data_IF_608823438350
#
_entry.id   IF_608823438350
#
_cell.length_a   1.000
_cell.length_b   1.000
_cell.length_c   1.000
_cell.angle_alpha   90.00
_cell.angle_beta   90.00
_cell.angle_gamma   90.00
#
_symmetry.space_group_name_H-M   'P 1'
#
loop_
_entity.id
_entity.type
_entity.pdbx_description
1 polymer ?
#
# COMPACT_ATOMS: atom_id res chain seq x y z
N UNK A 1 -10.92 -7.82 -6.77
CA UNK A 1 -10.38 -8.17 -5.87
C UNK A 1 -8.89 -8.34 -6.76
N UNK A 2 -7.53 -7.96 -6.14
CA UNK A 2 -6.57 -7.80 -6.64
C UNK A 2 -6.38 -9.37 -7.11
N UNK A 3 -6.28 -9.88 -8.32
CA UNK A 3 -5.45 -11.69 -8.10
C UNK A 3 -4.12 -11.59 -7.84
N UNK A 4 -3.85 -12.89 -6.90
CA UNK A 4 -2.09 -12.93 -7.31
C UNK A 4 -0.85 -12.47 -8.45
N UNK A 5 -1.86 -12.39 -9.42
CA UNK A 5 -1.07 -12.35 -10.94
C UNK A 5 -0.82 -10.73 -11.08
N UNK A 6 -1.97 -9.96 -10.57
CA UNK A 6 -1.97 -8.33 -10.58
C UNK A 6 -0.51 -8.09 -9.65
N UNK A 7 -0.63 -8.86 -8.19
CA UNK A 7 0.38 -8.47 -7.45
C UNK A 7 1.89 -8.57 -8.27
N UNK A 8 2.20 -9.86 -8.82
CA UNK A 8 3.17 -10.20 -9.46
C UNK A 8 3.60 -9.06 -10.24
N UNK A 9 2.64 -8.52 -11.20
CA UNK A 9 2.83 -7.60 -12.93
C UNK A 9 2.55 -6.70 -12.09
N UNK A 10 2.86 -6.04 -10.60
CA UNK A 10 2.46 -4.68 -10.41
C UNK A 10 3.65 -4.21 -8.85
N UNK A 11 3.90 -5.32 -8.22
CA UNK A 11 5.11 -4.92 -7.39
C UNK A 11 6.50 -4.71 -7.28
N UNK A 12 6.95 -4.88 -8.79
CA UNK A 12 8.57 -3.87 -9.39
C UNK A 12 7.83 -3.30 -10.19
N UNK A 13 7.01 -2.43 -10.73
CA UNK A 13 6.73 -1.31 -11.70
C UNK A 13 7.94 -0.83 -12.15
N UNK A 14 8.66 -0.34 -11.22
CA UNK A 14 9.46 0.61 -11.52
C UNK A 14 11.13 -0.21 -12.15
N UNK A 15 10.88 -1.53 -12.20
CA UNK A 15 12.15 -2.27 -12.56
C UNK A 15 12.27 -2.85 -14.30
N UNK A 16 13.06 -3.12 -15.08
CA UNK A 16 13.10 -3.31 -16.30
C UNK A 16 12.91 -4.94 -15.85
N UNK A 17 11.65 -5.35 -16.82
CA UNK A 17 11.25 -6.86 -16.59
C UNK A 17 11.94 -7.74 -18.16
N UNK A 18 12.68 -8.78 -17.77
CA UNK A 18 12.44 -9.71 -19.26
C UNK A 18 11.79 -11.08 -18.36
N UNK A 19 10.64 -11.32 -19.32
CA UNK A 19 9.66 -12.96 -18.94
C UNK A 19 9.92 -13.98 -19.64
N UNK A 20 10.15 -14.88 -19.27
CA UNK A 20 9.59 -15.80 -20.67
C UNK A 20 8.84 -17.01 -19.09
N UNK A 21 8.67 -18.04 -20.30
CA UNK A 21 7.58 -18.74 -20.04
C UNK A 21 8.38 -20.14 -19.92
N UNK A 22 7.95 -21.13 -18.98
CA UNK A 22 8.47 -22.81 -18.42
C UNK A 22 7.44 -23.54 -18.76
N UNK A 23 7.75 -25.04 -18.80
CA UNK A 23 6.77 -25.50 -18.57
C UNK A 23 6.98 -26.61 -17.59
N UNK A 24 6.60 -26.94 -16.33
CA UNK A 24 7.46 -28.14 -15.88
C UNK A 24 6.98 -29.50 -16.40
N UNK A 25 7.96 -29.99 -16.42
CA UNK A 25 8.21 -31.53 -17.05
C UNK A 25 7.23 -32.69 -15.99
N UNK A 26 7.01 -32.22 -14.92
CA UNK A 26 6.04 -33.28 -14.02
C UNK A 26 4.76 -33.52 -14.27
N UNK A 27 4.31 -31.70 -14.19
CA UNK A 27 2.84 -31.43 -13.91
C UNK A 27 2.27 -30.71 -15.01
N UNK A 28 3.20 -30.36 -16.05
CA UNK A 28 2.23 -29.63 -17.15
C UNK A 28 2.34 -28.09 -17.10
N UNK A 29 2.23 -27.61 -15.84
CA UNK A 29 1.92 -26.31 -14.95
C UNK A 29 3.02 -25.47 -16.01
N UNK A 30 2.46 -24.09 -16.47
CA UNK A 30 3.22 -23.05 -16.89
C UNK A 30 3.92 -22.01 -15.58
N UNK A 31 5.20 -21.96 -15.23
CA UNK A 31 5.18 -21.34 -14.46
C UNK A 31 6.15 -20.24 -15.73
N UNK A 32 6.07 -18.70 -14.93
CA UNK A 32 6.14 -17.64 -15.47
C UNK A 32 7.94 -17.66 -14.30
N UNK A 33 9.17 -17.28 -15.32
CA UNK A 33 9.87 -16.72 -14.94
C UNK A 33 10.10 -15.21 -15.43
N UNK A 34 10.64 -14.66 -14.16
CA UNK A 34 10.99 -12.96 -14.65
C UNK A 34 12.40 -12.31 -13.90
N UNK A 35 13.30 -11.98 -14.57
CA UNK A 35 14.18 -11.34 -14.11
C UNK A 35 14.10 -9.88 -14.16
N UNK A 36 14.49 -9.23 -12.92
CA UNK A 36 14.25 -7.73 -12.71
C UNK A 36 15.11 -6.99 -12.68
N UNK A 37 15.56 -6.03 -13.57
CA UNK A 37 16.65 -4.73 -13.63
C UNK A 37 16.26 -3.69 -13.06
N UNK A 38 17.05 -3.44 -11.91
CA UNK A 38 16.54 -2.09 -10.69
C UNK A 38 17.78 -1.18 -11.21
N UNK A 39 17.67 -0.55 -11.89
CA UNK A 39 18.49 0.86 -12.19
C UNK A 39 19.22 1.68 -11.05
N UNK A 40 17.77 2.02 -10.45
CA UNK A 40 17.88 2.93 -8.87
C UNK A 40 18.86 2.22 -8.11
N UNK A 41 18.66 0.89 -7.94
CA UNK A 41 19.72 0.37 -6.73
C UNK A 41 20.75 -0.41 -7.46
N UNK A 42 21.45 -0.44 -8.73
CA UNK A 42 22.54 -0.98 -9.45
C UNK A 42 22.06 -2.39 -9.53
N UNK A 43 21.06 -3.25 -9.13
CA UNK A 43 21.07 -4.85 -8.65
C UNK A 43 19.79 -5.56 -9.66
N UNK A 44 19.84 -6.68 -9.46
CA UNK A 44 18.91 -7.75 -10.03
C UNK A 44 18.21 -8.95 -9.10
N UNK A 45 17.10 -8.93 -9.90
CA UNK A 45 16.79 -10.22 -9.13
C UNK A 45 15.41 -10.56 -9.42
N UNK A 46 15.47 -12.31 -9.16
CA UNK A 46 13.79 -13.00 -10.03
C UNK A 46 12.84 -12.94 -9.04
N UNK A 47 11.81 -12.88 -10.07
CA UNK A 47 10.36 -13.59 -9.74
C UNK A 47 10.07 -14.82 -10.55
N UNK A 48 9.27 -15.89 -9.94
CA UNK A 48 8.37 -16.68 -10.64
C UNK A 48 7.02 -16.28 -9.95
N UNK A 49 5.77 -16.67 -11.24
CA UNK A 49 4.93 -16.84 -11.22
C UNK A 49 4.32 -18.30 -11.47
N UNK A 50 3.92 -18.90 -10.72
CA UNK A 50 2.87 -20.16 -10.61
C UNK A 50 1.55 -20.46 -10.31
N UNK A 51 1.27 -19.88 -11.52
CA UNK A 51 -0.39 -20.05 -11.97
C UNK A 51 -1.24 -21.59 -11.17
N UNK A 52 -0.50 -22.63 -11.40
CA UNK A 52 -1.18 -23.84 -10.59
C UNK A 52 -1.02 -23.72 -9.31
N UNK A 53 -2.76 -24.23 -8.85
CA UNK A 53 -2.95 -24.24 -7.20
C UNK A 53 -2.57 -25.79 -7.09
N UNK A 54 -2.24 -26.66 -7.58
CA UNK A 54 -2.39 -27.73 -7.15
C UNK A 54 -0.46 -28.11 -7.08
N UNK A 55 1.14 -27.31 -7.12
CA UNK A 55 1.80 -27.66 -7.33
C UNK A 55 2.47 -28.16 -6.12
N UNK A 56 3.00 -28.66 -5.94
CA UNK A 56 3.98 -29.12 -4.48
C UNK A 56 4.84 -28.78 -4.72
N UNK A 57 5.03 -27.60 -4.07
CA UNK A 57 6.86 -27.39 -3.59
C UNK A 57 7.92 -28.05 -3.18
N UNK A 58 7.67 -28.91 -2.56
CA UNK A 58 8.90 -30.37 -2.34
C UNK A 58 9.47 -30.86 -3.26
N UNK A 59 8.58 -30.70 -4.47
CA UNK A 59 9.13 -31.31 -5.96
C UNK A 59 10.74 -30.94 -5.79
N UNK A 60 11.21 -31.86 -6.06
CA UNK A 60 13.09 -31.48 -6.47
C UNK A 60 13.41 -31.39 -7.58
N UNK A 61 12.11 -31.42 -8.26
CA UNK A 61 12.63 -31.35 -9.62
C UNK A 61 12.49 -29.56 -10.15
N UNK A 62 11.33 -29.40 -9.18
CA UNK A 62 10.53 -28.43 -9.64
C UNK A 62 11.64 -27.31 -8.33
N UNK A 63 11.91 -27.52 -7.41
CA UNK A 63 12.83 -26.92 -6.78
C UNK A 63 14.05 -26.32 -7.00
N UNK A 64 15.14 -27.38 -8.25
CA UNK A 64 16.52 -27.41 -8.28
C UNK A 64 15.94 -26.05 -9.74
N UNK A 65 14.95 -26.60 -10.61
CA UNK A 65 14.55 -25.56 -11.35
C UNK A 65 14.54 -24.19 -10.71
N UNK A 66 13.86 -23.82 -9.96
CA UNK A 66 13.79 -22.58 -9.23
C UNK A 66 14.25 -21.92 -8.65
N UNK A 67 15.36 -22.85 -8.17
CA UNK A 67 16.36 -22.31 -7.59
C UNK A 67 17.87 -22.23 -8.35
N UNK A 68 17.73 -23.11 -9.76
CA UNK A 68 18.96 -22.85 -10.30
C UNK A 68 18.78 -21.21 -11.39
N UNK A 69 19.43 -20.30 -10.96
CA UNK A 69 19.44 -18.91 -10.92
C UNK A 69 19.58 -18.37 -12.35
N UNK A 70 20.80 -19.27 -12.49
CA UNK A 70 21.96 -19.28 -14.20
C UNK A 70 20.94 -18.96 -15.28
N UNK A 71 20.13 -20.30 -15.39
CA UNK A 71 19.44 -19.73 -16.57
C UNK A 71 18.98 -18.12 -16.93
N UNK A 72 18.22 -18.08 -15.75
CA UNK A 72 17.52 -16.85 -15.95
C UNK A 72 18.59 -15.27 -15.48
N UNK A 73 19.55 -15.78 -15.33
CA UNK A 73 20.93 -14.50 -15.42
C UNK A 73 21.15 -14.31 -16.77
N UNK A 74 21.12 -15.64 -17.22
CA UNK A 74 21.66 -15.23 -18.62
C UNK A 74 20.79 -14.65 -19.50
N UNK A 75 19.52 -14.60 -19.52
CA UNK A 75 18.90 -13.38 -20.46
C UNK A 75 18.95 -12.01 -20.27
N UNK A 76 20.10 -11.51 -19.10
CA UNK A 76 20.74 -10.10 -19.08
C UNK A 76 21.53 -9.97 -20.39
N UNK A 77 22.12 -11.39 -20.86
CA UNK A 77 23.31 -11.56 -22.07
C UNK A 77 22.46 -10.99 -23.30
N UNK A 78 20.89 -11.89 -23.42
CA UNK A 78 20.46 -11.23 -25.11
C UNK A 78 20.56 -9.50 -25.66
N UNK A 79 20.78 -8.64 -24.69
CA UNK A 79 20.52 -7.35 -25.09
C UNK A 79 21.65 -6.86 -24.15
N UNK A 80 21.72 -5.50 -24.39
CA UNK A 80 22.60 -4.24 -23.65
C UNK A 80 21.49 -2.75 -23.35
N UNK A 81 21.05 -3.19 -22.21
CA UNK A 81 20.33 -1.83 -21.66
C UNK A 81 21.06 -1.41 -20.65
N UNK A 82 21.67 0.55 -20.91
CA UNK A 82 21.88 1.24 -19.88
C UNK A 82 21.16 2.34 -19.59
N UNK A 83 21.46 3.07 -18.80
CA UNK A 83 20.44 3.83 -17.69
C UNK A 83 21.17 4.82 -16.40
N UNK A 84 20.81 5.81 -16.58
CA UNK A 84 21.20 6.86 -15.55
C UNK A 84 20.90 8.02 -16.41
N UNK A 85 20.34 9.35 -15.14
CA UNK A 85 20.20 10.56 -15.50
C UNK A 85 21.61 11.12 -15.94
N UNK A 86 20.44 12.68 -16.06
CA UNK A 86 22.21 13.49 -16.91
C UNK A 86 23.15 13.00 -16.12
N UNK A 87 24.42 13.63 -16.44
CA UNK A 87 25.47 13.61 -15.70
C UNK A 87 25.62 12.14 -14.79
N UNK A 88 25.14 11.61 -14.65
CA UNK A 88 25.50 10.11 -14.16
C UNK A 88 26.44 9.23 -15.09
N UNK A 89 26.98 8.80 -14.73
CA UNK A 89 27.75 7.48 -15.35
C UNK A 89 26.89 6.03 -15.62
N UNK A 90 26.73 6.26 -17.27
CA UNK A 90 25.61 5.22 -17.48
C UNK A 90 25.67 3.67 -16.28
N UNK A 91 25.20 3.23 -16.10
CA UNK A 91 25.02 1.59 -15.51
C UNK A 91 24.46 0.77 -16.45
N UNK A 92 25.28 -0.34 -16.94
CA UNK A 92 24.89 -1.27 -17.90
C UNK A 92 24.38 -2.35 -17.12
N UNK A 93 23.22 -3.00 -17.66
CA UNK A 93 22.34 -4.25 -16.90
C UNK A 93 23.94 -5.25 -16.76
N UNK A 94 24.71 -5.50 -17.67
CA UNK A 94 25.89 -6.36 -17.19
C UNK A 94 26.47 -5.59 -15.52
N UNK A 95 27.19 -5.19 -15.82
CA UNK A 95 27.24 -4.53 -14.28
C UNK A 95 26.29 -4.58 -12.85
N UNK A 96 25.38 -5.37 -13.04
CA UNK A 96 23.98 -4.83 -12.25
C UNK A 96 24.62 -5.91 -11.26
N UNK A 97 24.57 -5.91 -10.28
CA UNK A 97 24.56 -7.10 -9.15
C UNK A 97 23.28 -7.98 -8.62
N UNK A 98 24.00 -8.91 -8.79
CA UNK A 98 22.36 -10.05 -8.31
C UNK A 98 22.54 -10.18 -6.81
N UNK A 99 21.10 -9.47 -6.59
CA UNK A 99 20.74 -9.25 -5.05
C UNK A 99 20.92 -11.13 -3.99
N UNK A 100 20.97 -11.76 -5.00
CA UNK A 100 20.69 -13.26 -4.75
C UNK A 100 19.06 -13.79 -4.11
N UNK A 101 18.47 -12.37 -4.09
CA UNK A 101 17.04 -12.38 -3.67
C UNK A 101 16.06 -13.11 -4.87
N UNK A 102 15.07 -14.34 -4.34
CA UNK A 102 14.22 -14.98 -5.85
C UNK A 102 12.93 -14.71 -4.77
N UNK A 103 11.86 -14.18 -5.61
CA UNK A 103 10.15 -14.27 -5.00
C UNK A 103 9.69 -15.36 -5.66
N UNK A 104 9.09 -15.81 -4.98
CA UNK A 104 8.12 -16.68 -5.97
C UNK A 104 6.77 -16.41 -5.46
N UNK A 105 5.98 -16.15 -6.38
CA UNK A 105 4.28 -16.49 -6.31
C UNK A 105 3.79 -17.53 -6.57
N UNK A 106 2.65 -17.88 -6.15
CA UNK A 106 2.07 -19.44 -6.31
C UNK A 106 0.30 -19.15 -5.51
N UNK A 107 -0.70 -19.84 -6.66
CA UNK A 107 -1.90 -19.42 -6.04
C UNK A 107 -2.12 -20.91 -4.89
N UNK A 108 -1.14 -21.72 -5.30
CA UNK A 108 -1.22 -22.69 -3.96
C UNK A 108 -0.86 -22.16 -2.50
N UNK A 109 -1.48 -22.83 -1.79
CA UNK A 109 -1.41 -22.53 -0.11
C UNK A 109 -0.26 -23.53 0.38
N UNK A 110 1.03 -23.22 1.06
CA UNK A 110 1.85 -23.73 1.57
C UNK A 110 2.14 -23.51 3.08
N UNK A 111 1.86 -25.04 4.19
CA UNK A 111 2.09 -25.19 4.98
C UNK A 111 3.42 -24.30 5.82
N UNK A 112 3.62 -23.75 7.04
CA UNK A 112 4.98 -23.17 7.12
C UNK A 112 6.36 -24.30 7.23
N UNK A 113 5.93 -25.64 7.72
CA UNK A 113 6.70 -26.61 7.47
C UNK A 113 7.20 -26.05 6.16
N UNK A 114 6.70 -26.56 5.17
CA UNK A 114 6.67 -26.61 3.65
C UNK A 114 7.43 -25.56 3.31
N UNK A 115 7.64 -24.00 3.53
CA UNK A 115 8.15 -23.10 3.54
C UNK A 115 9.39 -23.23 4.28
N UNK A 116 9.52 -23.28 5.14
CA UNK A 116 10.82 -23.51 6.39
C UNK A 116 11.63 -24.09 5.51
N UNK A 117 11.33 -25.26 4.83
CA UNK A 117 12.11 -26.33 4.01
C UNK A 117 12.51 -26.08 3.25
N UNK A 118 12.28 -25.34 2.20
CA UNK A 118 11.96 -24.47 1.30
C UNK A 118 13.14 -23.62 1.00
N UNK A 119 12.45 -22.46 2.05
CA UNK A 119 13.66 -21.18 2.02
C UNK A 119 15.21 -21.82 2.57
N UNK A 120 15.37 -22.93 3.99
CA UNK A 120 16.62 -23.33 3.70
C UNK A 120 17.20 -24.15 2.59
N UNK A 121 16.48 -24.49 1.66
CA UNK A 121 17.16 -25.52 1.04
C UNK A 121 17.75 -24.30 0.00
N UNK A 122 16.93 -22.86 -0.35
CA UNK A 122 17.66 -21.66 -1.12
C UNK A 122 18.50 -21.38 -0.10
N UNK A 123 18.62 -21.40 0.89
CA UNK A 123 19.96 -20.55 1.44
C UNK A 123 21.31 -21.27 1.74
N UNK A 124 20.81 -22.70 1.49
CA UNK A 124 22.07 -23.13 1.23
C UNK A 124 22.56 -23.13 0.15
N UNK A 125 21.85 -22.79 -1.11
CA UNK A 125 22.64 -22.10 -2.32
C UNK A 125 22.99 -20.94 -2.84
N UNK A 126 23.09 -20.17 -1.31
CA UNK A 126 23.47 -18.70 -1.04
C UNK A 126 22.19 -17.21 -1.54
N UNK A 127 21.06 -18.67 -1.73
CA UNK A 127 19.90 -17.30 -2.04
C UNK A 127 18.71 -17.08 -0.92
N UNK A 128 18.33 -15.91 -1.19
CA UNK A 128 17.02 -15.56 -0.31
C UNK A 128 15.67 -15.58 -0.90
N UNK A 129 15.37 -16.74 -0.32
CA UNK A 129 13.69 -17.38 -1.24
C UNK A 129 12.68 -16.51 -0.41
N UNK A 130 11.85 -15.65 -1.06
CA UNK A 130 10.20 -15.02 -0.52
C UNK A 130 8.72 -15.42 -1.22
N UNK A 131 8.65 -16.08 -0.54
CA UNK A 131 6.98 -16.63 -0.57
C UNK A 131 6.03 -16.05 -0.64
N UNK A 132 5.59 -15.84 -1.45
CA UNK A 132 4.20 -14.74 -1.93
C UNK A 132 3.30 -15.93 -2.21
N UNK A 133 2.21 -16.63 -1.40
CA UNK A 133 1.21 -17.47 -1.61
C UNK A 133 0.16 -16.69 -1.16
N UNK A 134 -0.88 -17.66 -1.81
CA UNK A 134 -2.51 -17.04 -1.28
C UNK A 134 -2.79 -16.56 -0.01
N UNK A 135 -1.55 -17.44 1.18
CA UNK A 135 -2.13 -16.76 2.42
C UNK A 135 -1.42 -15.13 2.61
N UNK A 136 -0.37 -15.18 1.95
CA UNK A 136 0.37 -13.82 1.77
C UNK A 136 -0.70 -12.51 1.16
N UNK A 137 -1.25 -12.84 -0.04
CA UNK A 137 -1.59 -12.08 -0.73
C UNK A 137 -3.00 -11.90 0.45
N UNK A 138 -3.52 -12.69 0.70
CA UNK A 138 -5.18 -12.97 1.12
C UNK A 138 -4.46 -11.45 2.72
N UNK A 139 -3.49 -11.70 3.22
CA UNK A 139 -3.34 -10.30 4.57
C UNK A 139 -2.70 -9.38 3.91
N UNK A 140 -1.72 -9.74 3.11
CA UNK A 140 -1.55 -7.81 1.92
C UNK A 140 -2.53 -7.32 1.77
N UNK A 141 -3.87 -7.97 0.86
CA UNK A 141 -5.05 -7.34 0.62
C UNK A 141 -5.56 -6.74 1.70
N UNK A 142 -5.85 -7.49 3.26
CA UNK A 142 -6.24 -7.56 4.22
C UNK A 142 -5.77 -5.51 5.15
N UNK A 143 -4.46 -5.93 4.62
CA UNK A 143 -3.47 -4.81 5.12
C UNK A 143 -3.55 -3.39 4.22
N UNK A 144 -3.81 -3.43 3.25
CA UNK A 144 -3.65 -2.29 2.08
C UNK A 144 -5.29 -1.82 1.95
N UNK A 145 -6.03 -3.03 2.38
CA UNK A 145 -7.63 -2.05 2.41
C UNK A 145 -7.80 -0.45 3.70
N UNK A 146 -8.30 0.52 2.83
CA UNK A 146 -7.69 1.34 3.15
C UNK A 146 -8.72 1.42 4.84
N UNK A 147 -8.07 2.08 6.00
CA UNK A 147 -8.51 1.94 6.85
C UNK A 147 -9.44 3.49 7.62
N UNK A 148 -9.51 4.23 6.67
CA UNK A 148 -9.81 5.71 6.74
C UNK A 148 -10.36 6.27 5.48
N UNK A 149 -11.26 7.44 5.39
CA UNK A 149 -10.80 8.18 4.26
C UNK A 149 -10.59 9.18 4.65
N UNK A 150 -9.92 10.30 4.14
CA UNK A 150 -9.53 11.77 4.50
C UNK A 150 -10.60 12.61 3.57
N UNK A 151 -11.57 13.09 4.28
CA UNK A 151 -12.36 14.23 3.53
C UNK A 151 -11.80 15.56 3.84
N UNK A 152 -11.79 16.28 2.58
CA UNK A 152 -10.91 17.40 2.98
C UNK A 152 -11.27 19.01 1.92
N UNK A 153 -11.22 19.40 1.95
CA UNK A 153 -11.00 20.69 0.91
C UNK A 153 -10.24 20.06 -0.45
N UNK A 154 -10.30 20.31 -1.64
CA UNK A 154 -9.28 20.00 -2.79
C UNK A 154 -8.38 21.10 -2.52
N UNK A 155 -8.44 22.51 -1.68
CA UNK A 155 -7.06 23.55 -1.98
C UNK A 155 -6.09 22.54 -1.07
N UNK A 156 -6.35 21.46 -0.28
CA UNK A 156 -5.07 21.20 0.74
C UNK A 156 -4.71 20.21 0.55
N UNK A 157 -5.31 19.35 -0.54
CA UNK A 157 -4.72 18.20 -1.42
C UNK A 157 -3.55 17.96 -1.30
N UNK A 158 -2.36 18.90 -1.90
CA UNK A 158 -1.02 18.66 -2.17
C UNK A 158 -0.50 19.15 -0.99
N UNK A 159 -0.47 19.78 -0.01
CA UNK A 159 0.01 20.76 0.41
C UNK A 159 -0.09 20.12 2.00
N UNK A 160 -1.33 19.18 2.64
CA UNK A 160 -1.02 18.20 3.58
C UNK A 160 -1.47 16.84 3.78
N UNK A 161 -2.49 16.93 2.81
CA UNK A 161 -2.99 15.87 2.15
C UNK A 161 -2.69 14.77 1.76
N UNK A 162 -1.88 15.07 0.92
CA UNK A 162 -1.15 13.81 0.32
C UNK A 162 0.02 13.62 0.90
N UNK A 163 1.08 14.50 1.22
CA UNK A 163 1.93 14.40 2.36
C UNK A 163 1.14 13.18 3.24
N UNK A 164 0.21 13.55 4.44
CA UNK A 164 -0.08 13.07 5.27
C UNK A 164 -0.50 11.03 5.13
N UNK A 165 -1.30 11.18 3.69
CA UNK A 165 -1.63 9.83 3.13
C UNK A 165 -0.13 9.01 3.18
N UNK A 166 0.76 9.37 2.37
CA UNK A 166 1.90 8.82 1.53
C UNK A 166 2.62 8.99 3.20
N UNK A 167 2.63 9.53 4.01
CA UNK A 167 3.42 9.14 5.63
C UNK A 167 2.57 7.68 6.38
N UNK A 168 0.75 7.60 6.39
CA UNK A 168 0.29 6.76 6.60
C UNK A 168 0.52 5.31 5.99
N UNK A 169 0.63 5.52 4.78
CA UNK A 169 0.92 4.23 3.85
C UNK A 169 2.57 4.14 4.22
N UNK A 170 2.85 4.74 4.42
CA UNK A 170 4.56 4.10 4.77
C UNK A 170 5.03 3.37 6.23
N UNK A 171 3.43 3.12 6.92
CA UNK A 171 3.09 2.36 7.81
C UNK A 171 2.24 1.56 7.83
N UNK A 172 2.03 1.01 6.46
CA UNK A 172 0.94 -0.40 6.09
C UNK A 172 -0.18 0.42 6.56
N UNK A 173 -0.54 1.65 7.08
CA UNK A 173 -1.69 2.19 6.83
C UNK A 173 -2.41 2.67 5.86
N UNK A 174 -3.12 2.25 4.62
CA UNK A 174 -3.67 2.96 3.75
C UNK A 174 -4.97 3.46 3.96
N UNK A 175 -5.27 5.08 3.23
CA UNK A 175 -6.14 5.63 3.31
C UNK A 175 -6.66 6.40 2.21
N UNK A 176 -8.04 6.24 1.94
CA UNK A 176 -8.26 6.96 0.96
C UNK A 176 -8.93 8.37 0.61
N UNK A 177 -8.92 9.38 -0.22
CA UNK A 177 -8.41 10.62 -0.52
C UNK A 177 -9.18 11.50 -1.59
N UNK A 178 -8.41 10.93 -2.51
CA UNK A 178 -8.64 11.45 -4.06
C UNK A 178 -10.22 11.44 -3.98
N UNK A 179 -11.19 9.93 -3.72
CA UNK A 179 -12.27 10.14 -4.13
C UNK A 179 -13.30 10.98 -2.84
N UNK A 180 -13.15 11.77 -2.06
CA UNK A 180 -13.13 12.49 -1.12
C UNK A 180 -12.94 13.59 -0.97
N UNK A 181 -12.32 14.53 -2.24
CA UNK A 181 -11.78 15.68 -1.84
C UNK A 181 -13.15 16.44 -2.80
N UNK A 182 -13.51 17.63 -1.38
CA UNK A 182 -14.69 17.92 -2.16
C UNK A 182 -14.38 19.49 -2.12
N UNK A 183 -15.34 19.84 -3.47
CA UNK A 183 -15.63 21.27 -4.29
C UNK A 183 -16.51 21.64 -3.85
N UNK A 184 -16.89 23.10 -4.58
CA UNK A 184 -17.90 24.02 -4.19
C UNK A 184 -19.02 23.16 -5.07
N UNK A 185 -20.01 23.00 -4.04
CA UNK A 185 -21.31 22.83 -4.52
C UNK A 185 -21.75 21.28 -3.85
N UNK A 186 -20.64 20.64 -3.66
CA UNK A 186 -20.52 19.17 -2.95
C UNK A 186 -21.25 19.07 -2.07
N UNK A 187 -22.05 17.80 -1.50
CA UNK A 187 -22.89 17.25 -0.26
C UNK A 187 -21.76 16.70 0.31
N UNK A 188 -21.63 17.12 1.82
CA UNK A 188 -20.48 16.98 2.28
C UNK A 188 -21.06 15.83 3.41
N UNK A 189 -22.24 15.84 3.72
CA UNK A 189 -23.27 14.48 4.41
C UNK A 189 -22.92 13.27 3.75
N UNK A 190 -23.81 13.73 2.23
CA UNK A 190 -23.62 12.34 1.48
C UNK A 190 -21.94 11.68 0.97
N UNK A 191 -20.83 12.48 0.95
CA UNK A 191 -19.48 12.15 0.68
C UNK A 191 -19.13 11.60 1.90
N UNK A 192 -19.13 11.89 3.44
CA UNK A 192 -18.89 11.19 4.37
C UNK A 192 -19.70 9.88 4.48
N UNK A 193 -21.11 9.89 4.57
CA UNK A 193 -22.09 8.49 4.33
C UNK A 193 -21.39 7.17 3.45
N UNK A 194 -20.79 8.09 2.19
CA UNK A 194 -20.75 7.07 1.61
C UNK A 194 -19.16 6.71 1.78
N UNK A 195 -18.23 7.52 1.99
CA UNK A 195 -17.51 7.05 2.52
C UNK A 195 -17.29 5.70 3.74
N UNK A 196 -18.24 6.02 5.00
CA UNK A 196 -18.68 5.35 5.55
C UNK A 196 -19.19 3.85 5.36
N UNK A 197 -19.58 3.94 4.61
CA UNK A 197 -19.93 2.30 3.75
C UNK A 197 -18.72 1.37 3.35
N UNK A 198 -17.92 2.22 3.15
CA UNK A 198 -16.40 1.72 2.20
C UNK A 198 -15.33 1.28 3.48
N UNK A 199 -15.01 2.47 4.66
CA UNK A 199 -14.32 2.31 5.38
C UNK A 199 -14.84 2.67 7.00
N UNK A 200 -14.22 2.52 8.08
CA UNK A 200 -15.19 2.37 9.12
C UNK A 200 -14.62 4.08 9.71
N UNK A 201 -13.72 4.29 8.99
CA UNK A 201 -13.45 5.92 9.86
C UNK A 201 -13.23 6.66 8.67
N UNK A 202 -13.30 7.87 9.37
CA UNK A 202 -13.42 9.58 8.19
C UNK A 202 -12.75 10.27 8.80
N UNK A 203 -11.61 10.60 8.54
CA UNK A 203 -10.69 11.62 9.21
C UNK A 203 -11.11 13.34 8.16
N UNK A 204 -11.66 14.07 9.05
CA UNK A 204 -11.88 15.39 8.17
C UNK A 204 -11.04 16.34 8.23
N UNK A 205 -10.62 17.45 7.61
CA UNK A 205 -9.48 18.34 7.68
C UNK A 205 -10.35 19.33 7.57
N UNK A 206 -10.30 20.35 8.83
CA UNK A 206 -10.51 21.52 9.12
C UNK A 206 -9.38 22.19 8.85
N UNK A 207 -9.22 23.18 7.90
CA UNK A 207 -8.47 24.22 7.53
C UNK A 207 -9.41 25.56 7.02
N UNK A 208 -8.69 26.67 7.06
CA UNK A 208 -9.36 27.89 6.21
C UNK A 208 -10.52 27.62 5.29
N UNK A 209 -9.19 26.69 3.85
CA UNK A 209 -10.16 26.19 2.90
C UNK A 209 -11.27 25.86 3.29
N UNK A 210 -11.42 24.71 4.11
CA UNK A 210 -12.85 23.85 4.52
C UNK A 210 -13.68 25.14 5.03
N UNK A 211 -13.09 25.58 5.96
CA UNK A 211 -13.90 26.24 6.84
C UNK A 211 -15.23 27.82 6.22
N UNK A 212 -14.18 28.38 4.60
CA UNK A 212 -14.48 29.82 3.99
C UNK A 212 -15.84 28.92 2.54
N UNK A 213 -15.54 27.46 2.88
CA UNK A 213 -16.45 26.92 1.93
C UNK A 213 -17.39 27.39 1.72
N UNK A 214 -18.47 27.57 1.11
CA UNK A 214 -19.93 27.55 1.06
C UNK A 214 -20.95 26.60 0.61
N UNK A 215 -20.09 25.85 -0.50
CA UNK A 215 -20.83 24.79 -1.09
C UNK A 215 -22.05 23.39 0.25
N UNK A 216 -20.83 23.69 1.42
CA UNK A 216 -21.65 22.71 2.45
C UNK A 216 -22.28 23.87 3.37
N UNK A 217 -22.89 23.08 4.29
CA UNK A 217 -24.10 24.06 5.60
C UNK A 217 -23.20 23.84 6.41
N UNK A 218 -23.07 24.33 7.19
CA UNK A 218 -22.32 24.59 9.15
C UNK A 218 -23.57 23.39 9.25
N UNK A 219 -25.02 23.19 9.72
CA UNK A 219 -25.45 22.42 9.99
C UNK A 219 -25.46 21.06 9.52
N UNK A 220 -25.12 20.86 8.18
CA UNK A 220 -24.56 19.30 7.52
C UNK A 220 -23.31 18.75 8.32
N UNK A 221 -22.42 19.62 8.51
CA UNK A 221 -21.53 19.33 9.69
C UNK A 221 -21.51 19.17 10.77
N UNK A 222 -22.73 19.79 11.48
CA UNK A 222 -23.16 19.75 13.19
C UNK A 222 -23.66 18.03 13.06
N UNK A 223 -24.55 17.88 11.74
CA UNK A 223 -25.49 16.38 12.14
C UNK A 223 -24.45 15.40 11.87
N UNK A 224 -23.27 15.34 11.52
CA UNK A 224 -22.81 14.42 11.31
C UNK A 224 -22.00 13.90 12.74
N UNK A 225 -21.88 14.69 13.49
CA UNK A 225 -21.00 14.41 15.13
C UNK A 225 -22.19 14.57 16.24
N UNK A 226 -23.63 14.67 15.71
CA UNK A 226 -24.60 14.28 16.52
C UNK A 226 -25.45 13.18 16.50
N UNK A 227 -24.85 12.44 15.39
CA UNK A 227 -24.88 11.59 15.00
C UNK A 227 -23.92 10.35 15.69
N UNK A 228 -22.45 10.95 15.96
CA UNK A 228 -21.71 9.86 16.64
C UNK A 228 -22.06 9.93 18.02
N UNK A 229 -22.32 10.77 18.15
CA UNK A 229 -22.68 11.30 19.72
C UNK A 229 -23.77 10.34 20.08
N UNK A 230 -24.73 10.33 19.16
CA UNK A 230 -26.08 9.58 19.71
C UNK A 230 -25.90 7.91 19.57
N UNK A 231 -25.12 7.64 18.70
CA UNK A 231 -24.37 6.19 18.56
C UNK A 231 -23.62 5.94 19.21
N UNK A 232 -22.84 6.24 20.08
CA UNK A 232 -21.99 6.21 20.43
C UNK A 232 -20.45 5.32 20.15
N UNK A 233 -20.68 5.94 18.75
CA UNK A 233 -19.70 5.42 17.63
C UNK A 233 -19.02 6.89 17.66
N UNK A 234 -17.72 6.90 17.79
CA UNK A 234 -16.34 7.76 17.19
C UNK A 234 -16.42 7.55 15.86
N UNK A 235 -16.56 7.69 14.96
CA UNK A 235 -16.72 7.34 13.64
C UNK A 235 -15.47 8.76 12.71
N UNK A 236 -15.46 9.54 13.05
CA UNK A 236 -14.77 10.76 12.68
C UNK A 236 -13.35 11.39 13.01
N UNK A 237 -12.71 11.67 12.65
CA UNK A 237 -11.78 12.18 13.07
C UNK A 237 -11.03 13.17 12.48
N UNK A 238 -11.56 14.47 13.69
CA UNK A 238 -11.14 16.04 13.43
C UNK A 238 -9.44 16.34 13.26
N UNK A 239 -9.34 17.04 11.92
CA UNK A 239 -7.62 17.36 12.23
C UNK A 239 -7.89 18.99 11.94
N UNK A 240 -7.41 19.34 12.91
CA UNK A 240 -6.69 21.36 12.52
C UNK A 240 -6.11 21.52 11.75
N UNK A 241 -6.20 22.17 10.51
CA UNK A 241 -4.98 22.55 9.29
C UNK A 241 -5.01 24.07 9.65
N UNK A 242 -3.95 24.70 10.26
CA UNK A 242 -3.74 26.00 10.19
C UNK A 242 -4.99 26.85 10.51
N UNK A 243 -5.74 26.15 11.43
CA UNK A 243 -7.10 27.21 12.15
C UNK A 243 -6.88 27.16 13.52
N UNK A 244 -7.39 28.69 13.84
CA UNK A 244 -7.26 28.81 15.67
C UNK A 244 -8.61 28.24 15.47
N UNK A 245 -8.62 27.95 17.08
CA UNK A 245 -9.83 27.41 18.21
C UNK A 245 -10.98 28.54 18.03
N UNK A 246 -10.66 29.58 17.68
CA UNK A 246 -12.40 31.04 17.37
C UNK A 246 -12.59 30.31 15.93
N UNK A 247 -11.86 30.66 15.18
CA UNK A 247 -12.25 30.66 13.67
C UNK A 247 -12.76 28.94 13.49
N UNK A 248 -12.71 27.92 14.31
CA UNK A 248 -13.35 26.45 14.48
C UNK A 248 -14.82 26.85 15.25
N UNK A 249 -14.70 27.41 16.49
CA UNK A 249 -16.13 27.55 17.19
C UNK A 249 -16.73 28.68 16.73
N UNK A 250 -16.32 29.89 15.76
CA UNK A 250 -17.00 30.72 14.92
C UNK A 250 -18.16 29.74 13.47
N UNK A 251 -17.27 28.91 13.28
CA UNK A 251 -17.58 27.70 12.11
C UNK A 251 -18.55 26.69 12.37
N UNK A 252 -18.40 26.29 13.80
CA UNK A 252 -19.08 24.70 14.64
C UNK A 252 -18.75 25.09 15.85
N UNK A 253 -19.60 25.37 16.79
CA UNK A 253 -19.14 25.61 18.57
C UNK A 253 -19.26 24.28 18.95
N UNK A 254 -20.29 23.18 18.63
CA UNK A 254 -20.25 22.07 18.93
C UNK A 254 -18.69 21.77 19.10
N UNK A 255 -18.09 22.06 18.23
CA UNK A 255 -16.49 21.51 17.77
C UNK A 255 -15.18 21.72 19.01
N UNK A 256 -15.40 22.66 19.06
CA UNK A 256 -14.82 23.22 20.22
C UNK A 256 -14.61 22.24 21.44
N UNK A 257 -15.37 21.37 21.69
CA UNK A 257 -15.46 20.04 23.00
C UNK A 257 -14.89 18.77 22.63
N UNK A 258 -15.01 18.65 21.28
CA UNK A 258 -14.15 17.36 20.20
C UNK A 258 -12.74 17.82 20.50
N UNK A 259 -11.63 16.23 20.97
CA UNK A 259 -10.74 16.46 20.75
C UNK A 259 -10.17 16.32 19.63
N UNK A 260 -9.69 17.14 19.02
CA UNK A 260 -9.06 17.20 17.30
C UNK A 260 -7.65 17.21 17.40
N UNK A 261 -6.73 16.56 16.31
CA UNK A 261 -5.65 16.62 15.73
C UNK A 261 -4.71 17.68 15.48
N UNK A 262 -4.07 18.33 15.71
CA UNK A 262 -3.72 19.53 15.06
C UNK A 262 -2.47 19.41 14.38
N UNK A 263 -2.45 20.35 13.14
CA UNK A 263 -1.39 19.95 12.30
C UNK A 263 0.17 21.08 12.32
N UNK A 264 -0.15 21.77 13.50
CA UNK A 264 1.27 22.54 13.78
C UNK A 264 1.98 21.50 14.52
N UNK A 265 1.76 20.40 15.27
CA UNK A 265 2.60 19.36 16.02
C UNK A 265 3.27 18.75 14.83
N UNK A 266 3.46 18.89 13.67
CA UNK A 266 3.86 18.48 12.39
C UNK A 266 3.54 16.97 12.29
N UNK A 267 3.56 17.02 10.70
CA UNK A 267 3.00 15.73 10.16
C UNK A 267 3.51 14.71 10.04
N UNK A 268 4.20 14.17 10.94
CA UNK A 268 4.82 12.59 11.33
C UNK A 268 3.98 12.43 13.08
N UNK A 269 4.18 13.49 13.79
CA UNK A 269 3.53 12.87 14.02
C UNK A 269 1.89 13.16 14.62
N UNK A 270 0.94 14.05 14.18
CA UNK A 270 0.02 13.47 13.56
C UNK A 270 -0.31 12.19 12.38
N UNK A 271 0.63 11.59 11.71
CA UNK A 271 0.37 10.30 11.07
C UNK A 271 0.55 9.30 12.15
N UNK A 272 1.44 9.60 13.16
CA UNK A 272 1.45 8.12 14.44
C UNK A 272 0.65 8.55 14.91
N UNK A 273 -0.12 9.40 15.66
CA UNK A 273 -1.30 9.33 16.50
C UNK A 273 -2.93 8.79 15.46
N UNK A 274 -2.65 9.45 14.45
CA UNK A 274 -3.29 8.77 13.76
C UNK A 274 -3.36 7.02 13.13
N UNK A 275 -1.92 6.48 13.13
CA UNK A 275 -2.09 5.48 13.10
C UNK A 275 -2.15 4.70 14.19
N UNK A 276 -2.11 5.02 15.23
CA UNK A 276 -2.41 4.67 16.65
C UNK A 276 -3.85 4.29 16.87
N UNK A 277 -4.82 5.47 16.85
CA UNK A 277 -6.13 5.39 16.42
C UNK A 277 -6.89 4.48 15.42
N UNK A 278 -5.87 4.25 14.29
CA UNK A 278 -6.81 3.09 13.23
C UNK A 278 -5.88 1.94 13.42
N UNK A 279 -5.01 1.40 13.75
CA UNK A 279 -4.27 0.66 14.32
C UNK A 279 -4.63 -0.51 15.51
N UNK A 280 -4.86 0.01 16.42
CA UNK A 280 -5.03 -0.54 17.97
C UNK A 280 -6.22 0.57 18.34
N UNK A 281 -7.38 0.52 17.88
CA UNK A 281 -8.94 1.27 18.49
C UNK A 281 -9.11 0.65 20.23
N UNK A 282 -8.87 1.82 20.56
CA UNK A 282 -9.01 1.05 22.20
C UNK A 282 -10.45 0.59 22.30
N UNK A 283 -10.29 -0.38 23.66
CA UNK A 283 -11.70 -0.99 24.06
C UNK A 283 -12.32 0.05 24.38
N UNK A 284 -13.08 0.79 24.40
CA UNK A 284 -14.11 1.32 24.95
C UNK A 284 -14.21 0.73 26.60
N UNK A 285 -13.89 1.18 28.00
CA UNK A 285 -14.63 1.09 29.45
C UNK A 285 -15.82 1.68 29.12
#
# INVERSE_FOLDING_TARGET
MNTLKNYYDNDFQSTLKLSKTFTSNQNNSQIIGTLHLDFMSNSKFISYYIPDNKINILDQGLQNFLLDTNQILDWSKEFLVSGGLFFEHRRTNEKMIFTNIVYIYSNTTFSDQEKNLYIQNAYNKGLILLIRDSVYIKKRAELEKPRAFISHDSRDKNDFVRPLCENLRSRLCTVWYDEFSLRVGDNLRESIEDGIKKCNKCIVIISPAFISNTGWSKKEFESIFQREISDGKTVVLPIWHNVTRNQVYEYCSSFTNVVALNSAEGIDLVANKLFDILMNPKPRS
#
